data_IF_252377560387
#
_entry.id   IF_252377560387
#
_cell.length_a   1.000
_cell.length_b   1.000
_cell.length_c   1.000
_cell.angle_alpha   90.00
_cell.angle_beta   90.00
_cell.angle_gamma   90.00
#
_symmetry.space_group_name_H-M   'P 1'
#
loop_
_entity.id
_entity.type
_entity.pdbx_description
1 polymer ?
#
# COMPACT_ATOMS: atom_id res chain seq x y z
N UNK A 1 -5.80 -22.50 1.59
CA UNK A 1 -6.85 -21.81 1.05
C UNK A 1 -6.85 -20.30 1.60
N UNK A 2 -6.74 -19.72 0.73
CA UNK A 2 -6.54 -17.69 0.90
C UNK A 2 -7.85 -17.39 0.79
N UNK A 3 -8.19 -16.30 1.66
CA UNK A 3 -9.27 -15.22 1.59
C UNK A 3 -9.31 -14.02 0.43
N UNK A 4 -10.26 -13.95 -0.45
CA UNK A 4 -10.28 -12.98 -1.52
C UNK A 4 -11.67 -12.07 -0.90
N UNK A 5 -11.41 -10.79 -1.50
CA UNK A 5 -12.16 -9.55 -0.71
C UNK A 5 -12.31 -8.57 -1.93
N UNK A 6 -13.65 -7.83 -2.33
CA UNK A 6 -13.62 -6.98 -3.24
C UNK A 6 -13.84 -5.42 -2.31
N UNK A 7 -13.89 -5.54 -1.04
CA UNK A 7 -14.23 -4.81 0.02
C UNK A 7 -13.09 -4.58 1.36
N UNK A 8 -13.04 -3.19 1.32
CA UNK A 8 -12.46 -2.96 2.77
C UNK A 8 -13.21 -2.17 3.54
N UNK A 9 -12.52 -2.00 4.99
CA UNK A 9 -13.34 -1.35 6.63
C UNK A 9 -13.44 0.00 5.50
N UNK A 10 -14.36 0.58 6.28
CA UNK A 10 -15.00 1.89 5.68
C UNK A 10 -13.84 3.14 6.33
N UNK A 11 -13.71 3.91 5.31
CA UNK A 11 -12.76 5.16 5.28
C UNK A 11 -12.59 5.78 6.15
N UNK A 12 -12.66 6.36 7.27
CA UNK A 12 -12.70 7.25 8.17
C UNK A 12 -11.23 8.43 8.15
N UNK A 13 -11.90 9.35 9.34
CA UNK A 13 -10.71 10.06 9.29
C UNK A 13 -9.42 9.30 9.72
N UNK A 14 -9.22 8.55 10.43
CA UNK A 14 -8.13 7.72 11.54
C UNK A 14 -8.32 6.03 11.11
N UNK A 15 -8.43 5.75 10.12
CA UNK A 15 -8.87 4.60 9.00
C UNK A 15 -7.94 3.82 9.32
N UNK A 16 -8.12 2.33 10.23
CA UNK A 16 -6.69 1.44 10.53
C UNK A 16 -6.34 0.90 9.64
N UNK A 17 -5.06 0.27 9.52
CA UNK A 17 -4.57 -0.33 8.45
C UNK A 17 -3.79 -1.13 9.09
N UNK A 18 -2.95 -2.31 8.18
CA UNK A 18 -1.85 -2.98 8.18
C UNK A 18 -1.19 -2.48 7.01
N UNK A 19 0.15 -1.44 7.91
CA UNK A 19 1.49 -1.13 6.85
C UNK A 19 2.60 -2.48 6.18
N UNK A 20 2.67 -2.39 5.08
CA UNK A 20 3.20 -3.12 4.46
C UNK A 20 4.54 -2.84 3.40
N UNK A 21 5.80 -3.54 3.45
CA UNK A 21 6.39 -2.54 2.61
C UNK A 21 6.86 -3.67 0.94
N UNK A 22 6.83 -2.99 -0.06
CA UNK A 22 6.77 -2.82 -0.92
C UNK A 22 7.83 -2.08 -2.06
N UNK A 23 8.46 -2.67 -2.76
CA UNK A 23 9.24 -1.84 -4.10
C UNK A 23 7.94 -1.64 -5.49
N UNK A 24 8.20 -0.25 -5.70
CA UNK A 24 7.90 0.26 -6.94
C UNK A 24 8.60 0.37 -8.30
N UNK A 25 9.97 -0.24 -7.72
CA UNK A 25 10.48 0.10 -9.31
C UNK A 25 11.09 -0.74 -9.71
N UNK A 26 11.35 -0.58 -10.86
CA UNK A 26 11.49 -1.54 -12.00
C UNK A 26 12.45 -2.87 -11.84
N UNK A 27 11.92 -4.24 -11.18
CA UNK A 27 12.50 -4.91 -11.33
C UNK A 27 12.77 -5.60 -9.61
N UNK A 28 11.71 -4.62 -8.73
CA UNK A 28 11.42 -4.78 -7.46
C UNK A 28 10.36 -5.69 -7.22
N UNK A 29 9.95 -5.86 -6.33
CA UNK A 29 8.85 -7.15 -5.78
C UNK A 29 7.64 -6.24 -6.58
N UNK A 30 7.32 -4.92 -6.67
CA UNK A 30 6.44 -5.02 -7.10
C UNK A 30 5.81 -5.53 -8.64
N UNK A 31 6.65 -6.02 -9.22
CA UNK A 31 6.67 -6.29 -10.52
C UNK A 31 6.32 -5.53 -11.39
N UNK A 32 5.50 -5.83 -11.70
CA UNK A 32 5.11 -4.82 -13.04
C UNK A 32 4.69 -2.86 -12.75
N UNK A 33 4.37 -1.82 -13.70
CA UNK A 33 4.27 -1.01 -13.43
C UNK A 33 2.88 -0.63 -12.58
N UNK A 34 3.09 0.65 -11.57
CA UNK A 34 2.00 0.56 -10.68
C UNK A 34 0.20 0.81 -11.72
N UNK A 35 -0.62 0.65 -11.16
CA UNK A 35 -2.17 0.59 -12.21
C UNK A 35 -2.71 2.35 -12.21
N UNK A 36 -2.29 2.95 -11.66
CA UNK A 36 -2.31 4.35 -11.59
C UNK A 36 -2.00 5.13 -13.11
N UNK A 37 -0.86 4.74 -13.45
CA UNK A 37 -0.39 5.36 -14.38
C UNK A 37 0.86 4.85 -15.36
N UNK A 38 0.98 3.18 -15.23
CA UNK A 38 1.94 2.44 -15.69
C UNK A 38 3.11 2.98 -15.73
N UNK A 39 3.45 2.81 -14.70
CA UNK A 39 4.72 3.81 -14.10
C UNK A 39 5.40 3.09 -13.13
N UNK A 40 7.31 3.06 -12.67
CA UNK A 40 7.81 2.66 -11.88
C UNK A 40 8.17 3.90 -11.14
N UNK A 41 8.04 3.45 -9.69
CA UNK A 41 8.30 4.59 -8.64
C UNK A 41 9.79 4.27 -8.11
N UNK A 42 10.90 5.53 -7.68
CA UNK A 42 11.89 5.06 -7.01
C UNK A 42 11.33 4.46 -5.27
N UNK A 43 12.00 3.70 -4.94
CA UNK A 43 12.04 3.35 -3.47
C UNK A 43 12.13 4.81 -2.19
N UNK A 44 12.74 5.57 -2.47
CA UNK A 44 12.82 6.74 -2.38
C UNK A 44 11.65 7.83 -2.85
N UNK A 45 10.77 7.43 -3.02
CA UNK A 45 9.16 8.51 -3.54
C UNK A 45 8.26 7.81 -2.69
N UNK A 46 7.77 8.87 -1.67
CA UNK A 46 6.60 8.20 -1.05
C UNK A 46 5.41 7.91 -1.58
N UNK A 47 5.25 7.00 -1.73
CA UNK A 47 4.36 6.16 -2.55
C UNK A 47 3.69 4.83 -1.94
N UNK A 48 2.52 4.75 -2.31
CA UNK A 48 1.51 3.72 -1.63
C UNK A 48 0.69 3.03 -2.80
N UNK A 49 0.36 1.35 -2.28
CA UNK A 49 -0.55 1.01 -2.97
C UNK A 49 -1.36 0.56 -1.80
N UNK A 50 -3.32 0.43 -2.26
CA UNK A 50 -4.20 0.54 -1.17
C UNK A 50 -4.96 -1.04 -1.52
N UNK A 51 -5.67 -1.34 -0.46
CA UNK A 51 -6.20 -3.34 -0.53
C UNK A 51 -7.37 -2.49 -1.65
N UNK A 52 -7.84 -3.59 -2.52
CA UNK A 52 -8.57 -3.14 -3.36
C UNK A 52 -9.82 -2.35 -3.29
N UNK A 53 -11.11 -2.76 -2.01
CA UNK A 53 -11.60 -1.73 -1.43
C UNK A 53 -11.45 -0.46 -1.20
N UNK A 54 -10.31 0.23 -0.75
CA UNK A 54 -9.62 1.53 -0.88
C UNK A 54 -9.08 1.98 -1.83
N UNK A 55 -8.88 0.84 -2.96
CA UNK A 55 -8.67 1.95 -4.37
C UNK A 55 -9.76 2.15 -5.42
N UNK A 56 -10.64 1.56 -4.71
CA UNK A 56 -11.94 1.78 -5.33
C UNK A 56 -12.09 2.25 -6.37
N UNK A 57 -11.53 1.20 -7.47
CA UNK A 57 -11.24 1.59 -9.28
C UNK A 57 -10.31 2.65 -9.36
N UNK A 58 -9.41 3.36 -8.85
CA UNK A 58 -8.82 4.35 -8.92
C UNK A 58 -8.93 5.34 -8.76
N UNK A 59 -10.39 5.52 -7.82
CA UNK A 59 -10.93 6.68 -7.39
C UNK A 59 -9.81 7.80 -6.58
N UNK A 60 -9.12 6.97 -5.87
CA UNK A 60 -7.55 7.90 -5.34
C UNK A 60 -6.18 7.89 -5.93
N UNK A 61 -6.14 7.24 -7.35
CA UNK A 61 -4.93 7.40 -8.14
C UNK A 61 -4.54 8.73 -8.20
N UNK A 62 -3.25 8.80 -7.91
CA UNK A 62 -2.25 9.84 -7.97
C UNK A 62 -2.59 11.45 -6.81
N UNK A 63 -3.63 10.45 -5.93
CA UNK A 63 -4.06 11.85 -4.58
C UNK A 63 -3.24 10.91 -3.59
N UNK A 64 -3.03 12.29 -2.54
CA UNK A 64 -2.16 11.95 -1.32
C UNK A 64 -2.98 11.40 -0.19
N UNK A 65 -2.32 10.64 0.09
CA UNK A 65 -2.98 9.59 1.64
C UNK A 65 -2.15 10.38 2.78
N UNK A 66 -2.67 11.05 3.87
CA UNK A 66 -1.51 11.09 5.23
C UNK A 66 -1.83 9.37 6.35
N UNK A 67 -0.62 8.92 6.19
CA UNK A 67 0.00 8.00 7.00
C UNK A 67 0.18 8.51 8.03
N UNK A 68 0.09 7.58 9.20
CA UNK A 68 0.16 8.13 10.83
C UNK A 68 0.71 6.32 11.71
N UNK A 69 1.98 6.65 11.48
CA UNK A 69 2.70 5.16 13.07
C UNK A 69 2.30 6.04 13.97
N UNK A 70 2.33 4.92 14.97
CA UNK A 70 1.67 4.88 16.75
C UNK A 70 2.42 5.42 17.13
N UNK A 71 3.79 5.86 16.84
CA UNK A 71 4.88 6.48 17.67
C UNK A 71 4.57 8.21 17.61
N UNK A 72 3.44 8.79 16.69
CA UNK A 72 2.91 9.75 16.48
C UNK A 72 3.23 10.89 14.98
N UNK A 73 4.30 10.39 14.05
CA UNK A 73 4.65 10.64 12.74
C UNK A 73 3.70 10.10 11.88
N UNK A 74 3.69 11.26 10.81
CA UNK A 74 3.16 11.14 9.65
C UNK A 74 4.05 11.64 8.71
N UNK A 75 3.37 11.11 7.48
CA UNK A 75 4.09 11.43 6.49
C UNK A 75 2.85 11.14 4.88
N UNK A 76 2.80 12.40 3.98
CA UNK A 76 1.58 12.27 2.99
C UNK A 76 2.85 11.21 2.08
N UNK A 77 1.84 10.24 1.34
CA UNK A 77 2.29 9.38 0.03
C UNK A 77 1.22 9.88 -0.70
N UNK A 78 1.43 8.99 -2.01
CA UNK A 78 0.93 9.53 -3.16
C UNK A 78 0.18 7.78 -3.51
N UNK A 79 -1.03 7.30 -3.38
CA UNK A 79 -1.58 6.78 -4.16
C UNK A 79 -1.26 6.02 -5.24
N UNK A 80 -0.47 5.50 -5.89
CA UNK A 80 0.07 4.87 -7.23
C UNK A 80 -0.08 3.26 -7.68
N UNK A 81 -0.66 2.47 -6.85
CA UNK A 81 -1.18 0.88 -6.99
C UNK A 81 -2.55 0.65 -6.83
N UNK A 82 -2.79 -0.34 -6.78
CA UNK A 82 -3.69 -1.35 -5.83
C UNK A 82 -2.85 -2.55 -5.58
N UNK A 83 -2.80 -2.84 -4.20
CA UNK A 83 -2.98 -3.95 -3.53
C UNK A 83 -3.48 -5.24 -3.56
N UNK A 84 -3.65 -5.89 -4.64
CA UNK A 84 -4.95 -6.66 -5.27
C UNK A 84 -5.62 -7.80 -4.25
N UNK A 85 -6.67 -7.65 -3.63
CA UNK A 85 -7.03 -8.66 -2.46
C UNK A 85 -8.63 -9.36 -3.42
N UNK A 86 -8.41 -8.94 -4.49
CA UNK A 86 -9.43 -10.35 -5.22
C UNK A 86 -9.00 -10.90 -5.70
N UNK A 87 -7.66 -11.18 -6.18
CA UNK A 87 -7.23 -12.50 -6.48
C UNK A 87 -5.66 -12.49 -6.34
N UNK A 88 -5.14 -13.96 -6.48
CA UNK A 88 -3.83 -14.26 -6.14
C UNK A 88 -3.46 -15.67 -6.83
N UNK A 89 -2.32 -16.39 -6.27
CA UNK A 89 -1.93 -17.79 -5.96
C UNK A 89 -2.28 -18.08 -8.10
N UNK A 90 -2.36 -17.17 -9.05
CA UNK A 90 -1.98 -17.34 -10.42
C UNK A 90 -0.69 -17.15 -10.73
N UNK A 91 -0.20 -17.22 -11.92
CA UNK A 91 1.14 -17.00 -12.93
C UNK A 91 0.80 -15.56 -12.79
N UNK A 92 -0.12 -14.92 -13.34
CA UNK A 92 -0.30 -13.28 -13.46
C UNK A 92 0.56 -12.96 -12.00
N UNK A 93 0.11 -13.49 -10.92
CA UNK A 93 0.24 -12.94 -9.75
C UNK A 93 1.72 -13.39 -8.82
N UNK A 94 2.22 -13.62 -9.65
CA UNK A 94 3.87 -14.58 -9.44
C UNK A 94 3.80 -15.50 -8.01
N UNK A 95 2.31 -16.38 -8.36
CA UNK A 95 2.23 -17.13 -7.14
C UNK A 95 1.61 -16.96 -5.88
N UNK A 96 1.98 -15.37 -5.89
CA UNK A 96 1.93 -14.49 -4.39
C UNK A 96 0.01 -15.03 -3.84
N UNK A 97 -0.14 -14.47 -2.70
CA UNK A 97 -1.05 -14.53 -2.02
C UNK A 97 -1.36 -13.28 -2.54
N UNK A 98 -3.22 -13.29 -2.23
CA UNK A 98 -3.67 -12.45 -2.70
C UNK A 98 -3.63 -11.08 -1.12
N UNK A 99 -3.98 -10.32 -1.35
CA UNK A 99 -3.47 -8.90 -0.17
C UNK A 99 -4.71 -9.04 0.61
N UNK A 100 -4.32 -8.73 2.21
CA UNK A 100 -5.24 -8.48 2.63
C UNK A 100 -6.35 -7.11 2.46
N UNK A 101 -7.19 -7.31 3.12
CA UNK A 101 -8.46 -5.96 2.45
C UNK A 101 -8.04 -4.53 3.47
N UNK A 102 -7.35 -4.99 4.13
CA UNK A 102 -7.07 -3.43 5.25
C UNK A 102 -5.57 -3.19 5.38
N UNK A 103 -4.78 -3.29 3.74
CA UNK A 103 -3.56 -2.67 3.73
C UNK A 103 -3.03 -1.58 2.77
N UNK A 104 -2.39 -0.97 3.74
CA UNK A 104 -1.26 0.21 2.74
C UNK A 104 0.16 -0.31 2.61
N UNK A 105 0.16 -0.60 0.90
CA UNK A 105 1.25 -0.93 0.83
C UNK A 105 2.82 0.04 0.30
N UNK A 106 3.85 0.23 1.43
CA UNK A 106 3.97 1.39 1.01
C UNK A 106 5.54 1.23 0.63
N UNK A 107 5.84 2.28 0.06
CA UNK A 107 7.55 2.25 -0.38
C UNK A 107 8.41 2.47 0.60
N UNK A 108 9.64 2.41 0.66
CA UNK A 108 10.88 2.28 1.43
C UNK A 108 10.74 3.98 1.74
N UNK A 109 10.45 4.69 1.36
CA UNK A 109 10.37 6.14 1.69
C UNK A 109 9.75 6.45 2.78
N UNK A 110 8.29 6.08 2.54
CA UNK A 110 7.02 5.89 3.90
C UNK A 110 7.28 5.45 5.27
N UNK A 111 8.64 4.21 4.75
CA UNK A 111 8.72 3.64 6.38
C UNK A 111 10.15 4.51 6.62
N UNK A 112 11.09 5.05 6.21
CA UNK A 112 11.76 6.05 6.63
C UNK A 112 11.34 7.05 7.23
N UNK A 113 10.29 7.83 6.44
CA UNK A 113 9.70 8.66 6.75
C UNK A 113 8.64 9.14 8.35
N UNK A 114 8.08 7.88 8.66
CA UNK A 114 7.38 7.21 9.99
C UNK A 114 8.50 7.27 10.96
N UNK A 115 9.75 7.13 10.49
CA UNK A 115 10.98 6.75 11.67
C UNK A 115 11.16 5.54 12.02
N UNK A 116 10.33 4.34 11.43
CA UNK A 116 10.24 3.11 11.79
C UNK A 116 11.79 2.46 11.35
N UNK A 117 12.74 1.81 12.13
CA UNK A 117 14.18 1.34 12.11
C UNK A 117 13.93 -0.09 11.10
N UNK A 118 14.99 -0.02 10.01
CA UNK A 118 14.90 -1.28 9.36
C UNK A 118 14.65 -2.91 9.69
N UNK A 119 15.05 -2.44 11.10
CA UNK A 119 14.79 -4.18 11.63
C UNK A 119 13.59 -4.72 11.63
N UNK A 120 12.70 -3.51 12.18
CA UNK A 120 11.18 -3.25 12.48
C UNK A 120 10.54 -3.28 11.16
N UNK A 121 10.86 -3.06 9.83
CA UNK A 121 10.08 -3.46 8.59
C UNK A 121 9.85 -4.91 8.40
N UNK A 122 8.18 -4.66 7.53
CA UNK A 122 7.70 -6.01 7.86
C UNK A 122 6.56 -5.69 7.36
N UNK A 123 5.94 -5.15 8.72
CA UNK A 123 4.46 -4.55 8.99
C UNK A 123 4.12 -3.79 10.24
N UNK A 124 3.00 -3.22 10.07
CA UNK A 124 3.23 -1.93 10.94
C UNK A 124 1.86 -1.83 11.54
N UNK A 125 0.86 -1.55 12.29
CA UNK A 125 -0.37 -0.93 12.58
C UNK A 125 -0.28 0.52 12.78
N UNK A 126 -1.02 0.89 11.81
CA UNK A 126 -1.31 2.47 11.07
C UNK A 126 -2.50 2.98 11.40
N UNK A 127 -2.74 4.08 11.46
CA UNK A 127 -4.07 4.84 11.22
C UNK A 127 -3.60 5.86 9.30
N UNK A 128 -4.66 5.71 8.59
CA UNK A 128 -4.32 6.78 7.58
C UNK A 128 -5.94 7.49 6.90
N UNK A 129 -5.70 8.42 6.58
CA UNK A 129 -6.70 9.41 5.64
C UNK A 129 -5.93 9.79 4.26
N UNK A 130 -7.41 10.14 4.00
CA UNK A 130 -7.64 11.26 2.22
C UNK A 130 -6.82 12.37 3.09
N UNK A 131 -5.64 12.61 2.16
CA UNK A 131 -5.12 14.31 2.43
C UNK A 131 -5.77 15.07 2.38
#
# INVERSE_FOLDING_TARGET
MYKVYECSPSVTAHTKAYMTINSFEGGGDGGAPAKCDNRYYSDDTPVVALSTGWYEGGSRCLKNVTVRAPSGRSVEAMVVDECDSSVGCGKDEDYQPPCANNVVDASKAVWKALGVPPRDWGDLDITWSDA
#
